data_IF_530730550656
#
_entry.id   IF_530730550656
#
_cell.length_a   1.000
_cell.length_b   1.000
_cell.length_c   1.000
_cell.angle_alpha   90.00
_cell.angle_beta   90.00
_cell.angle_gamma   90.00
#
_symmetry.space_group_name_H-M   'P 1'
#
loop_
_entity.id
_entity.type
_entity.pdbx_description
1 polymer ?
#
# COMPACT_ATOMS: atom_id res chain seq x y z
N UNK A 1 -29.37 107.76 -20.49
CA UNK A 1 -28.87 107.34 -21.98
C UNK A 1 -27.61 106.63 -21.53
N UNK A 2 -27.66 105.13 -22.36
CA UNK A 2 -26.33 104.56 -22.84
C UNK A 2 -24.98 104.38 -21.76
N UNK A 3 -25.25 103.26 -21.74
CA UNK A 3 -24.40 101.88 -22.27
C UNK A 3 -22.75 101.84 -21.59
N UNK A 4 -22.77 101.05 -21.05
CA UNK A 4 -21.29 99.80 -21.53
C UNK A 4 -19.78 99.95 -21.54
N UNK A 5 -18.84 99.51 -20.95
CA UNK A 5 -17.51 98.18 -21.44
C UNK A 5 -16.97 97.62 -20.84
N UNK A 6 -17.67 96.56 -20.14
CA UNK A 6 -16.69 95.65 -20.48
C UNK A 6 -15.32 95.57 -20.39
N UNK A 7 -14.34 94.88 -19.56
CA UNK A 7 -13.69 93.42 -19.66
C UNK A 7 -13.45 92.36 -18.64
N UNK A 8 -13.81 91.02 -18.51
CA UNK A 8 -13.10 90.49 -17.30
C UNK A 8 -11.78 90.39 -17.46
N UNK A 9 -11.32 89.80 -16.68
CA UNK A 9 -9.96 88.98 -16.37
C UNK A 9 -9.66 88.66 -14.81
N UNK A 10 -9.87 86.55 -15.35
CA UNK A 10 -9.58 86.03 -13.88
C UNK A 10 -8.69 84.84 -14.40
N UNK A 11 -7.45 84.98 -13.24
CA UNK A 11 -6.10 84.54 -13.28
C UNK A 11 -6.53 82.96 -12.92
N UNK A 12 -6.04 82.15 -13.39
CA UNK A 12 -6.88 80.81 -13.30
C UNK A 12 -5.68 80.23 -11.82
N UNK A 13 -5.74 79.86 -11.29
CA UNK A 13 -5.89 79.02 -9.90
C UNK A 13 -5.60 77.18 -10.49
N UNK A 14 -4.73 76.76 -11.35
CA UNK A 14 -4.62 75.46 -10.48
C UNK A 14 -3.48 74.71 -10.12
N UNK A 15 -4.90 74.70 -8.77
CA UNK A 15 -5.16 73.60 -7.45
C UNK A 15 -4.48 72.33 -7.64
N UNK A 16 -3.05 71.85 -7.52
CA UNK A 16 -2.39 70.79 -7.74
C UNK A 16 -2.67 69.95 -6.72
N UNK A 17 -3.91 68.90 -7.07
CA UNK A 17 -4.40 67.60 -6.00
C UNK A 17 -3.26 66.56 -6.23
N UNK A 18 -2.50 66.75 -4.54
CA UNK A 18 -1.51 65.43 -4.55
C UNK A 18 -2.58 64.44 -4.21
N UNK A 19 -2.52 62.99 -4.92
CA UNK A 19 -3.11 62.21 -4.38
C UNK A 19 -1.63 61.45 -4.01
N UNK A 20 -1.97 61.50 -2.49
CA UNK A 20 -0.73 60.40 -1.80
C UNK A 20 -1.80 58.99 -2.03
N UNK A 21 -1.43 58.33 -2.75
CA UNK A 21 -1.95 56.66 -2.70
C UNK A 21 -1.18 55.50 -1.80
N UNK A 22 -1.38 55.00 -0.76
CA UNK A 22 -0.59 54.89 -0.43
C UNK A 22 -1.06 52.94 -0.52
N UNK A 23 -0.40 52.10 -1.87
CA UNK A 23 -1.06 50.67 -1.70
C UNK A 23 -0.02 49.93 -0.77
N UNK A 24 -1.19 49.37 0.13
CA UNK A 24 -0.59 48.32 1.49
C UNK A 24 -0.73 46.88 0.50
N UNK A 25 1.10 46.21 0.51
CA UNK A 25 0.54 44.67 0.31
C UNK A 25 -0.33 44.10 0.54
N UNK A 26 -1.70 43.80 0.21
CA UNK A 26 -2.48 42.25 0.97
C UNK A 26 -1.34 41.63 1.44
N UNK A 27 -0.99 41.02 2.41
CA UNK A 27 -0.35 40.08 2.96
C UNK A 27 -0.89 38.41 3.08
N UNK A 28 -0.66 38.02 1.90
CA UNK A 28 -2.06 36.62 1.87
C UNK A 28 -1.43 35.71 3.09
N UNK A 29 -1.98 35.39 4.15
CA UNK A 29 -1.42 34.51 5.12
C UNK A 29 -1.96 33.46 4.77
N UNK A 30 -0.74 32.60 4.60
CA UNK A 30 -0.87 30.74 3.63
C UNK A 30 -1.32 30.40 5.45
N UNK A 31 -2.58 29.92 6.41
CA UNK A 31 -2.68 29.11 7.24
C UNK A 31 -2.73 27.28 6.83
N UNK A 32 -1.45 26.66 7.36
CA UNK A 32 -1.13 25.32 6.86
C UNK A 32 -1.94 24.82 8.56
N UNK A 33 -2.70 23.39 7.76
CA UNK A 33 -3.31 22.43 9.48
C UNK A 33 -2.63 21.00 9.19
N UNK A 34 -2.33 20.33 9.74
CA UNK A 34 -1.56 18.94 9.74
C UNK A 34 -2.93 18.45 10.55
N UNK A 35 -3.32 17.31 10.18
CA UNK A 35 -4.03 16.32 10.63
C UNK A 35 -3.00 14.78 11.02
N UNK A 36 -2.97 14.96 12.65
CA UNK A 36 -2.98 13.87 12.83
C UNK A 36 -3.39 12.88 13.19
N UNK A 37 -2.51 11.29 13.72
CA UNK A 37 -3.25 10.44 13.89
C UNK A 37 -4.05 9.46 13.23
N UNK A 38 -4.07 9.96 11.40
CA UNK A 38 -5.10 9.02 10.45
C UNK A 38 -4.73 7.50 10.61
N UNK A 39 -5.68 6.60 10.92
CA UNK A 39 -5.54 5.37 11.34
C UNK A 39 -5.78 4.03 10.02
N UNK A 40 -4.94 3.91 9.00
CA UNK A 40 -4.91 3.19 7.99
C UNK A 40 -5.74 1.48 8.05
N UNK A 41 -6.56 1.11 7.72
CA UNK A 41 -6.79 -0.46 7.81
C UNK A 41 -6.11 -1.04 6.48
N UNK A 42 -5.82 -2.58 7.34
CA UNK A 42 -5.37 -3.30 6.46
C UNK A 42 -5.94 -4.92 6.54
N UNK A 43 -6.26 -5.05 5.32
CA UNK A 43 -7.01 -6.62 5.42
C UNK A 43 -5.91 -7.95 4.34
N UNK A 44 -5.65 -9.25 5.00
CA UNK A 44 -5.05 -9.97 4.40
C UNK A 44 -5.66 -11.06 4.34
N UNK A 45 -5.26 -12.20 3.61
CA UNK A 45 -5.37 -13.30 3.51
C UNK A 45 -4.17 -13.89 2.92
N UNK A 46 -4.18 -15.08 3.65
CA UNK A 46 -2.94 -16.03 3.00
C UNK A 46 -3.63 -17.42 2.37
N UNK A 47 -3.00 -18.25 1.58
CA UNK A 47 -3.21 -19.69 1.37
C UNK A 47 -2.30 -20.96 1.34
N UNK A 48 -2.08 -21.28 1.97
CA UNK A 48 -1.22 -22.31 1.82
C UNK A 48 -1.48 -23.29 0.90
N UNK A 49 -0.43 -23.81 0.26
CA UNK A 49 -0.92 -25.13 -0.73
C UNK A 49 0.41 -26.01 -0.88
N UNK A 50 0.27 -27.19 -0.34
CA UNK A 50 0.88 -28.78 -0.37
C UNK A 50 0.49 -29.74 -1.03
N UNK A 51 1.53 -30.06 -1.42
CA UNK A 51 1.90 -31.27 -2.30
C UNK A 51 2.65 -32.12 -1.32
N UNK A 52 2.06 -33.19 -2.26
CA UNK A 52 2.72 -34.90 -1.37
C UNK A 52 2.67 -35.99 -2.63
N UNK A 53 4.29 -36.32 -2.52
CA UNK A 53 4.69 -37.15 -3.09
C UNK A 53 4.71 -38.20 -3.10
N UNK A 54 3.80 -39.93 -3.28
CA UNK A 54 3.95 -41.04 -2.88
C UNK A 54 4.46 -41.78 -3.75
N UNK A 55 5.02 -42.77 -3.35
CA UNK A 55 5.70 -44.54 -3.94
C UNK A 55 5.41 -45.22 -3.56
N UNK A 56 5.38 -46.45 -4.26
CA UNK A 56 4.60 -47.68 -3.67
C UNK A 56 5.91 -48.31 -2.97
N UNK A 57 5.53 -48.76 -2.24
CA UNK A 57 6.39 -49.06 -0.77
C UNK A 57 7.37 -50.86 -1.54
N UNK A 58 8.50 -50.55 -1.85
CA UNK A 58 9.31 -51.74 -2.18
C UNK A 58 9.22 -52.95 -1.59
N UNK A 59 8.87 -52.93 0.07
CA UNK A 59 8.86 -54.01 0.80
C UNK A 59 7.87 -54.58 1.59
N UNK A 60 6.39 -53.61 1.55
CA UNK A 60 5.07 -53.97 1.64
C UNK A 60 3.69 -53.39 0.31
N UNK A 61 3.48 -54.97 -0.09
CA UNK A 61 2.78 -55.03 -1.29
C UNK A 61 1.16 -53.87 -0.71
N UNK A 62 1.11 -53.00 -1.79
CA UNK A 62 -0.15 -52.07 -1.58
C UNK A 62 -0.08 -51.04 -0.73
N UNK A 63 1.56 -50.84 0.12
CA UNK A 63 1.67 -49.93 0.69
C UNK A 63 1.92 -48.74 -0.27
N UNK A 64 1.87 -47.60 -0.06
CA UNK A 64 2.16 -46.09 -0.20
C UNK A 64 3.28 -45.32 1.08
N UNK A 65 4.51 -44.72 0.39
CA UNK A 65 5.70 -44.24 1.07
C UNK A 65 5.14 -42.67 0.68
N UNK A 66 5.32 -41.86 1.51
CA UNK A 66 5.06 -40.34 1.47
C UNK A 66 6.76 -39.94 1.23
N UNK A 67 7.05 -39.46 0.13
CA UNK A 67 9.16 -39.33 -0.49
C UNK A 67 8.92 -37.82 -0.58
N UNK A 68 7.63 -36.83 -1.32
CA UNK A 68 8.03 -35.62 -1.47
C UNK A 68 6.59 -35.05 -0.31
N UNK A 69 7.11 -34.01 -0.06
CA UNK A 69 6.55 -32.74 0.93
C UNK A 69 7.34 -31.58 0.47
N UNK A 70 5.77 -30.92 -0.10
CA UNK A 70 6.54 -29.37 -0.34
C UNK A 70 5.03 -28.27 0.20
N UNK A 71 5.37 -27.16 0.27
CA UNK A 71 4.32 -26.48 1.06
C UNK A 71 5.06 -24.93 -0.29
N UNK A 72 3.79 -24.32 -0.15
CA UNK A 72 4.27 -22.90 -1.09
C UNK A 72 2.57 -22.08 -0.44
N UNK A 73 3.22 -20.51 -0.58
CA UNK A 73 2.39 -19.64 0.58
C UNK A 73 1.86 -18.40 -0.50
N UNK A 74 1.01 -18.34 -0.37
CA UNK A 74 0.64 -17.19 -1.27
C UNK A 74 -0.17 -16.55 -0.55
N UNK A 75 -0.27 -14.45 -0.57
CA UNK A 75 -0.96 -14.00 0.44
C UNK A 75 -1.17 -12.31 -0.40
N UNK A 76 -2.20 -12.25 -0.20
CA UNK A 76 -3.19 -11.27 -0.90
C UNK A 76 -3.17 -9.81 0.09
N UNK A 77 -2.62 -8.65 0.46
CA UNK A 77 -2.84 -7.71 1.14
C UNK A 77 -3.69 -6.72 0.67
N UNK A 78 -4.55 -6.01 1.29
CA UNK A 78 -5.35 -4.78 1.02
C UNK A 78 -5.43 -3.93 1.67
N UNK A 79 -4.87 -2.60 1.40
CA UNK A 79 -4.37 -1.38 2.59
C UNK A 79 -5.37 0.23 2.24
N UNK A 80 -6.22 0.42 3.09
CA UNK A 80 -6.99 1.56 2.89
C UNK A 80 -6.38 2.41 3.73
N UNK A 81 -5.76 3.29 3.22
CA UNK A 81 -5.74 4.78 3.95
C UNK A 81 -6.57 5.90 3.79
N UNK A 82 -7.49 6.23 4.83
CA UNK A 82 -8.36 7.41 4.34
C UNK A 82 -7.31 8.70 4.18
N UNK A 83 -7.91 10.09 3.48
CA UNK A 83 -6.75 11.13 3.18
C UNK A 83 -8.27 12.14 3.35
N UNK A 84 -8.19 13.11 3.94
CA UNK A 84 -8.62 14.12 4.02
C UNK A 84 -7.59 15.37 2.87
N UNK A 85 -8.58 15.90 2.19
CA UNK A 85 -7.97 17.08 1.30
C UNK A 85 -8.75 18.45 1.51
N UNK A 86 -8.68 19.22 2.11
CA UNK A 86 -8.77 20.44 2.31
C UNK A 86 -8.70 21.30 1.22
N UNK A 87 -9.73 21.58 0.71
CA UNK A 87 -9.74 22.79 -0.92
C UNK A 87 -10.96 23.66 -0.84
N UNK A 88 -10.55 24.63 -0.09
CA UNK A 88 -11.41 25.93 0.37
C UNK A 88 -12.58 25.57 1.01
N UNK A 89 -12.13 25.61 2.30
CA UNK A 89 -13.37 25.36 3.70
C UNK A 89 -13.87 23.94 3.77
N UNK A 90 -13.62 23.20 2.31
CA UNK A 90 -15.02 21.85 2.62
C UNK A 90 -13.17 20.76 2.28
N UNK A 91 -13.66 19.76 2.74
CA UNK A 91 -12.67 18.75 3.56
C UNK A 91 -13.71 17.41 2.39
N UNK A 92 -12.72 16.78 1.55
CA UNK A 92 -12.80 16.00 0.52
C UNK A 92 -12.42 14.71 0.90
N UNK A 93 -13.13 13.93 1.48
CA UNK A 93 -12.88 12.53 2.17
C UNK A 93 -11.91 11.76 0.68
N UNK A 94 -10.61 10.89 0.80
CA UNK A 94 -10.45 10.42 -0.37
C UNK A 94 -9.50 9.42 0.47
N UNK A 95 -9.59 8.16 0.15
CA UNK A 95 -9.11 6.76 0.45
C UNK A 95 -8.32 6.13 -0.96
N UNK A 96 -7.16 5.82 -0.37
CA UNK A 96 -6.15 5.80 -0.67
C UNK A 96 -6.25 3.81 -0.65
N UNK A 97 -6.61 3.48 -1.84
CA UNK A 97 -6.82 1.48 -2.29
C UNK A 97 -5.26 1.21 -2.55
N UNK A 98 -4.17 0.42 -1.98
CA UNK A 98 -3.55 -0.02 -2.78
C UNK A 98 -3.46 -1.84 -2.05
N UNK A 99 -3.35 -2.73 -3.29
CA UNK A 99 -3.22 -3.78 -2.69
C UNK A 99 -1.96 -4.82 -3.43
N UNK A 100 -1.65 -5.76 -3.13
CA UNK A 100 -0.38 -6.59 -3.20
C UNK A 100 -0.20 -8.13 -3.32
N UNK A 101 0.15 -8.46 -4.51
CA UNK A 101 0.44 -10.07 -4.28
C UNK A 101 1.70 -10.87 -3.96
N UNK A 102 1.80 -11.57 -3.10
CA UNK A 102 3.32 -11.94 -2.70
C UNK A 102 2.98 -13.59 -2.71
N UNK A 103 3.51 -14.58 -3.77
CA UNK A 103 3.92 -15.91 -3.51
C UNK A 103 5.17 -16.37 -3.22
N UNK A 104 5.17 -17.18 -2.44
CA UNK A 104 6.94 -17.46 -1.78
C UNK A 104 6.68 -19.01 -1.91
N UNK A 105 7.91 -19.22 -2.54
CA UNK A 105 7.30 -21.00 -3.54
C UNK A 105 8.87 -21.20 -2.74
N UNK A 106 9.09 -22.39 -2.31
CA UNK A 106 10.77 -22.75 -2.40
C UNK A 106 11.30 -23.40 -3.04
N UNK A 107 12.58 -23.10 -3.04
CA UNK A 107 13.84 -23.83 -4.16
C UNK A 107 12.66 -25.58 -4.26
N UNK A 108 12.70 -25.90 -5.70
CA UNK A 108 12.73 -27.64 -5.79
C UNK A 108 11.15 -27.49 -5.45
N UNK A 109 10.48 -26.96 -5.22
CA UNK A 109 8.89 -27.10 -5.41
C UNK A 109 8.51 -27.87 -6.07
N UNK A 110 7.50 -28.93 -5.74
CA UNK A 110 7.13 -29.98 -6.57
C UNK A 110 7.75 -30.80 -7.54
N UNK A 111 9.20 -30.90 -6.77
CA UNK A 111 10.03 -31.70 -7.70
C UNK A 111 10.02 -33.16 -7.95
N UNK A 112 9.68 -33.77 -8.63
CA UNK A 112 9.69 -35.24 -8.07
C UNK A 112 10.68 -35.98 -8.87
N UNK A 113 11.40 -35.30 -9.47
CA UNK A 113 13.10 -35.89 -9.36
C UNK A 113 14.00 -35.92 -7.70
N UNK A 114 13.85 -34.52 -6.99
CA UNK A 114 14.07 -34.58 -5.50
C UNK A 114 13.26 -35.53 -4.63
N UNK A 115 12.05 -36.25 -5.19
CA UNK A 115 11.16 -37.04 -4.35
C UNK A 115 11.77 -38.36 -4.83
N UNK A 116 12.45 -38.94 -6.03
CA UNK A 116 12.57 -39.90 -6.16
C UNK A 116 14.35 -40.16 -5.97
N UNK A 117 14.84 -39.20 -5.85
CA UNK A 117 16.29 -39.01 -5.06
C UNK A 117 16.31 -39.37 -3.73
N UNK A 118 15.54 -38.85 -2.79
CA UNK A 118 14.90 -39.09 -1.68
C UNK A 118 14.82 -40.37 -1.50
N UNK A 119 14.05 -40.99 -2.27
CA UNK A 119 13.08 -42.09 -2.29
C UNK A 119 14.24 -43.29 -2.33
N UNK A 120 15.12 -43.44 -3.23
CA UNK A 120 16.19 -43.96 -3.68
C UNK A 120 17.65 -44.08 -2.19
N UNK A 121 17.31 -42.97 -1.34
CA UNK A 121 18.22 -42.72 -0.63
C UNK A 121 17.14 -43.01 0.62
N UNK A 122 16.39 -43.65 1.10
CA UNK A 122 15.76 -44.38 1.85
C UNK A 122 14.85 -42.93 2.62
N UNK A 123 15.16 -41.74 2.32
CA UNK A 123 14.24 -40.76 3.39
C UNK A 123 13.09 -40.36 2.40
N UNK A 124 12.76 -38.71 3.14
CA UNK A 124 11.58 -38.30 1.92
C UNK A 124 12.18 -36.56 2.00
N UNK A 125 11.85 -36.32 0.59
CA UNK A 125 12.34 -34.72 0.30
C UNK A 125 11.24 -33.82 1.03
N UNK A 126 12.25 -32.62 1.77
CA UNK A 126 11.19 -31.75 2.19
C UNK A 126 11.38 -30.46 2.01
N UNK A 127 10.41 -29.70 1.19
CA UNK A 127 10.60 -28.07 0.65
C UNK A 127 9.61 -27.83 1.48
N UNK A 128 9.35 -27.26 2.83
CA UNK A 128 8.61 -27.19 3.64
C UNK A 128 9.36 -25.70 4.38
N UNK A 129 9.38 -24.69 3.49
CA UNK A 129 10.70 -23.74 3.91
C UNK A 129 9.97 -22.17 4.29
N UNK A 130 8.83 -22.47 4.20
CA UNK A 130 8.18 -21.38 5.05
C UNK A 130 7.03 -21.93 5.72
N UNK A 131 7.70 -21.52 7.33
CA UNK A 131 6.64 -21.58 8.45
C UNK A 131 5.59 -19.56 9.13
N UNK A 132 5.96 -18.70 8.20
CA UNK A 132 5.59 -17.98 8.49
C UNK A 132 5.59 -16.71 7.26
N UNK A 133 4.47 -16.23 6.97
CA UNK A 133 4.54 -15.15 6.05
C UNK A 133 4.32 -13.44 7.10
N UNK A 134 5.21 -12.75 6.45
CA UNK A 134 5.44 -11.47 7.06
C UNK A 134 4.53 -10.80 6.43
N UNK A 135 3.66 -9.83 7.21
CA UNK A 135 2.64 -8.81 6.37
C UNK A 135 3.08 -7.57 6.54
N UNK A 136 3.44 -6.79 5.29
CA UNK A 136 3.69 -5.46 5.23
C UNK A 136 3.18 -4.57 4.67
N UNK A 137 3.22 -3.65 5.22
CA UNK A 137 2.08 -2.37 5.03
C UNK A 137 2.73 -1.54 4.20
N UNK A 138 2.03 -0.14 4.37
CA UNK A 138 2.99 1.02 3.34
C UNK A 138 4.49 1.30 4.31
N UNK A 139 4.78 1.33 3.35
CA UNK A 139 6.61 2.02 3.39
C UNK A 139 7.61 0.74 3.98
N UNK A 140 7.02 -0.85 3.75
CA UNK A 140 7.61 -1.90 4.05
C UNK A 140 7.08 -2.29 5.52
N UNK A 141 6.83 -1.07 6.54
CA UNK A 141 6.60 -1.21 7.70
C UNK A 141 5.79 -3.20 7.76
N UNK A 142 6.14 -3.90 8.92
CA UNK A 142 5.95 -5.20 9.18
C UNK A 142 4.58 -4.98 10.17
N UNK A 143 3.69 -5.42 9.77
CA UNK A 143 1.80 -5.06 10.08
C UNK A 143 1.17 -6.39 10.90
N UNK A 144 1.73 -7.15 10.47
CA UNK A 144 1.21 -8.79 10.93
C UNK A 144 2.15 -9.67 10.28
N UNK A 145 1.70 -10.76 10.71
CA UNK A 145 2.29 -12.37 10.18
C UNK A 145 1.21 -13.15 10.15
N UNK A 146 1.49 -14.41 9.48
CA UNK A 146 0.51 -15.44 9.01
C UNK A 146 1.67 -16.60 9.42
N UNK A 147 1.18 -17.38 10.35
CA UNK A 147 1.35 -18.53 10.66
C UNK A 147 0.92 -20.11 9.60
N UNK A 148 1.91 -20.65 8.58
CA UNK A 148 1.42 -21.75 7.96
C UNK A 148 1.75 -22.67 9.03
N UNK A 149 0.18 -23.62 8.74
CA UNK A 149 0.14 -24.97 9.41
C UNK A 149 1.19 -25.90 8.99
N UNK A 150 1.61 -26.29 7.58
CA UNK A 150 2.49 -27.08 6.79
C UNK A 150 2.41 -28.42 7.48
N UNK A 151 1.18 -29.01 6.85
CA UNK A 151 0.92 -30.25 7.74
C UNK A 151 1.59 -31.06 6.80
N UNK A 152 1.86 -32.07 7.66
CA UNK A 152 2.83 -33.26 7.85
C UNK A 152 2.27 -33.95 6.29
N UNK A 153 0.93 -34.65 6.15
CA UNK A 153 0.44 -35.30 5.28
C UNK A 153 -0.78 -34.69 4.77
N UNK A 154 -1.80 -34.94 3.63
CA UNK A 154 -3.14 -34.74 3.40
C UNK A 154 -3.79 -34.71 4.30
N UNK A 155 -3.72 -35.69 5.57
CA UNK A 155 -4.51 -36.23 6.31
C UNK A 155 -4.52 -35.18 8.03
N UNK A 156 -3.64 -34.26 7.93
CA UNK A 156 -2.90 -33.80 9.02
C UNK A 156 -3.00 -32.21 9.40
N UNK A 157 -4.61 -31.68 8.95
CA UNK A 157 -4.99 -30.23 8.79
C UNK A 157 -5.60 -30.37 10.19
#
# INVERSE_FOLDING_TARGET
>A
MKKSIKKFFVIGVISAIIMNQSIMPAMASCKTSVVSDIKGSYTWAAAETCVFVYFQSPTISGAWNLKGQYSKASVAVGVSVPTLKVKGKKAIAKVLQKSYNKTVTPQNYNSTQKAFEAYKNGGTYKAIGISKVNITGVEGKKVGTIKLSNPPSPSGI
#
